data_IF_808342427067
#
_entry.id   IF_808342427067
#
_cell.length_a   1.000
_cell.length_b   1.000
_cell.length_c   1.000
_cell.angle_alpha   90.00
_cell.angle_beta   90.00
_cell.angle_gamma   90.00
#
_symmetry.space_group_name_H-M   'P 1'
#
loop_
_entity.id
_entity.type
_entity.pdbx_description
1 polymer ?
#
# COMPACT_ATOMS: atom_id res chain seq x y z
N UNK A 1 19.12 -28.39 6.36
CA UNK A 1 20.08 -29.10 4.96
C UNK A 1 20.66 -28.20 5.03
N UNK A 2 22.14 -29.08 4.84
CA UNK A 2 23.88 -28.20 5.03
C UNK A 2 24.50 -29.28 3.99
N UNK A 3 25.36 -28.22 3.78
CA UNK A 3 26.29 -28.93 2.60
C UNK A 3 27.31 -30.08 2.90
N UNK A 4 27.65 -30.65 2.40
CA UNK A 4 28.64 -31.74 2.46
C UNK A 4 30.18 -31.14 2.75
N UNK A 5 30.76 -31.76 4.21
CA UNK A 5 32.12 -30.84 4.94
C UNK A 5 33.11 -30.95 3.43
N UNK A 6 33.11 -31.92 2.96
CA UNK A 6 33.96 -32.32 1.71
C UNK A 6 33.76 -30.84 0.68
N UNK A 7 32.83 -30.71 0.27
CA UNK A 7 32.42 -29.21 -0.19
C UNK A 7 31.54 -28.05 -0.24
N UNK A 8 32.31 -28.00 1.34
CA UNK A 8 31.97 -26.78 1.69
C UNK A 8 33.36 -25.45 1.75
N UNK A 9 33.83 -25.46 0.51
CA UNK A 9 35.19 -24.66 -0.18
C UNK A 9 34.73 -24.45 -1.43
N UNK A 10 33.74 -24.65 -2.11
CA UNK A 10 33.22 -24.48 -3.43
C UNK A 10 32.31 -23.34 -3.58
N UNK A 11 32.06 -22.50 -3.68
CA UNK A 11 31.32 -21.17 -3.94
C UNK A 11 29.81 -21.28 -4.51
N UNK A 12 29.89 -22.19 -5.36
CA UNK A 12 28.78 -22.41 -6.34
C UNK A 12 27.61 -23.87 -5.80
N UNK A 13 28.53 -24.51 -4.54
CA UNK A 13 27.93 -25.33 -3.83
C UNK A 13 27.40 -24.49 -2.44
N UNK A 14 27.64 -23.51 -2.24
CA UNK A 14 27.03 -22.56 -0.66
C UNK A 14 26.61 -21.82 -1.54
N UNK A 15 26.39 -21.52 -2.85
CA UNK A 15 25.38 -20.50 -3.01
C UNK A 15 23.95 -21.45 -4.05
N UNK A 16 24.12 -22.83 -4.65
CA UNK A 16 22.79 -23.53 -4.53
C UNK A 16 22.24 -24.37 -3.05
N UNK A 17 23.06 -24.24 -2.26
CA UNK A 17 22.41 -24.43 -0.88
C UNK A 17 21.87 -23.33 -0.48
N UNK A 18 22.36 -21.84 -0.45
CA UNK A 18 21.26 -20.86 -0.50
C UNK A 18 20.11 -20.57 -0.89
N UNK A 19 20.31 -21.11 -2.82
CA UNK A 19 18.48 -21.16 -3.33
C UNK A 19 17.71 -22.38 -2.41
N UNK A 20 18.42 -22.93 -2.41
CA UNK A 20 17.77 -24.02 -1.64
C UNK A 20 17.13 -24.02 -0.23
N UNK A 21 17.92 -22.96 0.44
CA UNK A 21 17.30 -23.20 2.01
C UNK A 21 16.53 -21.80 2.35
N UNK A 22 17.27 -20.82 1.08
CA UNK A 22 16.35 -19.72 1.15
C UNK A 22 14.95 -20.01 -0.03
N UNK A 23 14.93 -19.20 -1.10
CA UNK A 23 13.70 -19.37 -1.82
C UNK A 23 12.58 -20.18 -2.52
N UNK A 24 13.75 -21.86 -2.10
CA UNK A 24 12.92 -22.81 -2.53
C UNK A 24 12.23 -23.46 -1.27
N UNK A 25 12.66 -23.27 -0.01
CA UNK A 25 11.90 -23.85 0.98
C UNK A 25 10.86 -22.73 1.37
N UNK A 26 11.39 -20.79 1.17
CA UNK A 26 10.15 -20.20 1.31
C UNK A 26 8.51 -20.61 0.61
N UNK A 27 9.19 -21.24 -0.34
CA UNK A 27 7.80 -21.05 -1.62
C UNK A 27 7.17 -22.30 -1.04
N UNK A 28 7.71 -23.47 -0.38
CA UNK A 28 7.11 -24.46 -0.35
C UNK A 28 6.74 -24.62 1.24
N UNK A 29 7.18 -23.63 2.33
CA UNK A 29 6.39 -23.58 3.44
C UNK A 29 5.06 -23.35 3.67
N UNK A 30 4.45 -22.49 2.14
CA UNK A 30 3.40 -21.86 2.53
C UNK A 30 1.90 -22.22 0.86
N UNK A 31 1.38 -22.73 0.88
CA UNK A 31 0.57 -23.31 -0.08
C UNK A 31 0.15 -21.88 -1.29
N UNK A 32 -0.39 -20.70 -0.30
CA UNK A 32 -0.55 -19.19 -1.48
C UNK A 32 0.88 -18.63 -1.84
N UNK A 33 1.92 -19.20 -1.20
CA UNK A 33 3.26 -18.39 -2.18
C UNK A 33 3.46 -19.67 -3.30
N UNK A 34 3.15 -20.44 -2.89
CA UNK A 34 3.83 -21.55 -4.20
C UNK A 34 2.67 -21.54 -5.07
N UNK A 35 1.26 -21.25 -5.13
CA UNK A 35 0.41 -21.05 -6.10
C UNK A 35 0.55 -19.25 -6.45
N UNK A 36 1.08 -18.35 -6.28
CA UNK A 36 1.17 -17.12 -6.14
C UNK A 36 1.95 -17.02 -7.44
N UNK A 37 3.61 -18.03 -7.19
CA UNK A 37 4.92 -17.74 -7.73
C UNK A 37 5.62 -19.11 -7.45
N UNK A 38 5.55 -19.91 -7.05
CA UNK A 38 6.18 -20.78 -6.47
C UNK A 38 5.81 -22.06 -7.76
N UNK A 39 5.23 -22.41 -8.34
CA UNK A 39 4.75 -22.79 -9.55
C UNK A 39 5.63 -22.26 -10.63
N UNK A 40 5.92 -21.38 -10.76
CA UNK A 40 6.59 -20.63 -11.87
C UNK A 40 8.25 -20.35 -11.82
N UNK A 41 8.72 -20.72 -10.18
CA UNK A 41 9.75 -20.23 -9.79
C UNK A 41 10.43 -21.35 -9.48
N UNK A 42 10.11 -22.73 -9.71
CA UNK A 42 10.67 -23.72 -9.42
C UNK A 42 10.95 -24.52 -10.52
N UNK A 43 9.96 -24.35 -11.74
CA UNK A 43 10.51 -24.66 -12.74
C UNK A 43 11.50 -24.22 -13.38
N UNK A 44 11.80 -22.41 -13.40
CA UNK A 44 12.35 -21.85 -13.74
C UNK A 44 14.00 -21.95 -13.51
N UNK A 45 14.42 -22.20 -11.81
CA UNK A 45 15.22 -22.69 -11.58
C UNK A 45 16.26 -23.58 -11.48
N UNK A 46 14.96 -24.54 -11.91
CA UNK A 46 15.40 -26.22 -12.23
C UNK A 46 15.97 -26.41 -13.81
N UNK A 47 15.12 -25.62 -14.80
CA UNK A 47 15.73 -25.00 -15.90
C UNK A 47 16.97 -24.13 -16.23
N UNK A 48 17.01 -23.51 -15.35
CA UNK A 48 18.32 -22.69 -15.25
C UNK A 48 19.77 -23.49 -15.26
N UNK A 49 19.42 -24.03 -13.89
CA UNK A 49 20.39 -24.77 -13.83
C UNK A 49 20.63 -26.06 -14.89
N UNK A 50 19.49 -26.66 -15.30
CA UNK A 50 19.87 -27.77 -16.54
C UNK A 50 19.89 -27.29 -17.61
N UNK A 51 20.21 -26.42 -18.19
CA UNK A 51 20.78 -25.38 -19.40
C UNK A 51 21.78 -24.82 -18.92
N UNK A 52 22.37 -24.78 -18.00
CA UNK A 52 23.57 -23.80 -17.54
C UNK A 52 23.36 -22.14 -17.68
N UNK A 53 21.99 -21.47 -17.74
CA UNK A 53 21.67 -20.19 -17.53
C UNK A 53 21.61 -19.83 -16.64
N UNK A 54 22.08 -18.19 -16.59
CA UNK A 54 21.50 -17.15 -15.79
C UNK A 54 20.20 -16.75 -16.00
N UNK A 55 19.45 -16.69 -15.56
CA UNK A 55 17.87 -16.36 -16.05
C UNK A 55 17.42 -15.44 -14.86
N UNK A 56 17.99 -15.21 -13.39
CA UNK A 56 17.31 -15.10 -12.41
C UNK A 56 18.71 -14.19 -11.48
N UNK A 57 18.31 -13.78 -10.47
CA UNK A 57 19.42 -13.20 -9.81
C UNK A 57 19.39 -14.06 -8.66
N UNK A 58 19.15 -15.26 -8.88
CA UNK A 58 19.41 -16.11 -7.50
C UNK A 58 20.72 -16.67 -7.28
N UNK A 59 21.60 -16.66 -6.03
CA UNK A 59 23.03 -17.04 -6.01
C UNK A 59 23.64 -18.40 -6.63
N UNK A 60 22.57 -19.51 -6.61
CA UNK A 60 23.18 -20.64 -7.36
C UNK A 60 23.17 -20.59 -8.74
N UNK A 61 22.11 -19.45 -9.70
CA UNK A 61 22.43 -19.72 -11.38
C UNK A 61 23.00 -18.75 -11.81
N UNK A 62 23.91 -17.60 -10.62
CA UNK A 62 24.50 -16.69 -11.21
C UNK A 62 25.75 -16.89 -11.69
N UNK A 63 26.40 -18.12 -11.90
CA UNK A 63 27.87 -18.73 -11.79
C UNK A 63 27.51 -18.99 -13.60
N UNK A 64 26.68 -18.99 -13.90
CA UNK A 64 26.13 -19.46 -15.22
C UNK A 64 26.59 -17.95 -16.52
N UNK A 65 26.96 -18.30 -17.62
CA UNK A 65 26.82 -16.76 -18.53
C UNK A 65 28.26 -16.59 -18.81
N UNK A 66 29.28 -16.86 -17.76
CA UNK A 66 30.65 -16.98 -18.21
C UNK A 66 31.15 -14.97 -18.12
N UNK A 67 32.60 -15.11 -18.26
CA UNK A 67 33.06 -13.49 -18.01
C UNK A 67 32.18 -12.82 -18.85
N UNK A 68 31.83 -12.86 -20.37
CA UNK A 68 31.29 -11.26 -20.67
C UNK A 68 29.73 -11.27 -20.03
N UNK A 69 29.45 -12.05 -19.86
CA UNK A 69 27.94 -11.61 -19.14
C UNK A 69 28.15 -10.77 -17.48
N UNK A 70 29.36 -11.38 -16.63
CA UNK A 70 29.78 -10.71 -15.65
C UNK A 70 30.20 -9.58 -15.37
N UNK A 71 31.03 -9.04 -16.91
CA UNK A 71 31.12 -7.55 -17.32
C UNK A 71 30.37 -6.85 -17.57
N UNK A 72 29.16 -7.65 -18.44
CA UNK A 72 27.99 -6.99 -18.65
C UNK A 72 27.09 -6.32 -17.33
N UNK A 73 27.12 -7.12 -17.16
CA UNK A 73 26.19 -6.93 -15.78
C UNK A 73 26.73 -5.45 -14.38
N UNK A 74 27.96 -6.05 -14.58
CA UNK A 74 28.90 -5.48 -13.50
C UNK A 74 28.92 -3.53 -14.00
N UNK A 75 29.07 -3.54 -15.51
CA UNK A 75 28.92 -2.29 -16.12
C UNK A 75 27.12 -1.72 -15.75
N UNK A 76 26.14 -2.64 -16.43
CA UNK A 76 25.09 -2.04 -15.78
C UNK A 76 25.07 -1.97 -14.97
N UNK A 77 25.30 -2.46 -13.40
CA UNK A 77 24.61 -2.38 -11.83
C UNK A 77 25.75 -1.06 -11.63
N UNK A 78 26.91 -1.08 -12.35
CA UNK A 78 27.53 0.86 -11.48
C UNK A 78 26.68 1.13 -12.44
N UNK A 79 26.23 1.94 -13.67
CA UNK A 79 25.31 2.65 -14.37
C UNK A 79 24.02 3.03 -13.58
N UNK A 80 23.27 1.99 -13.67
CA UNK A 80 22.07 1.99 -12.13
C UNK A 80 22.21 2.35 -10.98
N UNK A 81 23.07 2.34 -9.93
CA UNK A 81 23.78 2.92 -9.25
C UNK A 81 23.85 4.52 -9.42
N UNK A 82 24.62 4.78 -10.80
CA UNK A 82 24.83 5.98 -10.57
C UNK A 82 23.52 7.04 -11.37
N UNK A 83 22.73 6.31 -11.86
CA UNK A 83 20.98 7.09 -12.06
C UNK A 83 20.83 8.30 -11.11
N UNK A 84 20.13 9.27 -10.88
CA UNK A 84 19.28 10.09 -10.21
C UNK A 84 18.17 8.91 -9.81
N UNK A 85 17.71 9.34 -8.34
CA UNK A 85 16.73 8.85 -7.91
C UNK A 85 15.37 8.72 -9.18
N UNK A 86 14.83 7.96 -9.77
CA UNK A 86 13.70 8.27 -10.95
C UNK A 86 12.81 9.20 -10.37
N UNK A 87 12.32 10.27 -11.27
CA UNK A 87 11.62 11.16 -11.29
C UNK A 87 10.33 10.46 -11.55
N UNK A 88 9.59 10.53 -10.70
CA UNK A 88 8.10 10.11 -10.19
C UNK A 88 7.98 10.43 -11.74
N UNK A 89 7.59 9.79 -13.23
CA UNK A 89 7.05 9.97 -14.29
C UNK A 89 5.50 9.87 -13.85
N UNK A 90 4.99 8.76 -13.53
CA UNK A 90 3.73 8.84 -12.92
C UNK A 90 3.10 9.92 -12.65
N UNK A 91 2.57 10.45 -13.59
CA UNK A 91 1.28 11.18 -13.48
C UNK A 91 0.15 10.15 -13.23
N UNK A 92 -0.81 10.76 -12.20
CA UNK A 92 -1.75 9.80 -11.75
C UNK A 92 -2.44 9.39 -13.20
N UNK A 93 -2.16 7.78 -13.19
CA UNK A 93 -2.46 7.80 -14.94
C UNK A 93 -4.32 7.73 -14.69
N UNK A 94 -5.12 8.88 -14.93
CA UNK A 94 -6.23 8.53 -15.27
C UNK A 94 -6.87 7.82 -16.92
N UNK A 95 -6.87 7.04 -16.41
CA UNK A 95 -7.60 5.23 -17.19
C UNK A 95 -8.50 6.64 -18.05
N UNK A 96 -8.80 6.58 -19.02
CA UNK A 96 -9.75 6.92 -19.88
C UNK A 96 -10.13 5.61 -20.66
N UNK A 97 -11.73 5.76 -20.95
CA UNK A 97 -12.25 4.83 -21.92
C UNK A 97 -12.79 5.23 -23.11
N UNK A 98 -12.45 4.27 -24.08
CA UNK A 98 -12.70 4.74 -25.24
C UNK A 98 -13.80 5.52 -26.23
N UNK A 99 -14.55 6.51 -25.11
CA UNK A 99 -15.15 7.17 -25.39
C UNK A 99 -14.77 8.72 -24.88
N UNK A 100 -13.25 8.67 -24.08
CA UNK A 100 -12.26 9.80 -23.51
C UNK A 100 -12.90 9.88 -21.72
N UNK A 101 -13.97 9.56 -21.37
CA UNK A 101 -14.70 9.54 -20.06
C UNK A 101 -13.55 8.88 -19.08
N UNK A 102 -13.12 9.63 -17.74
CA UNK A 102 -12.13 9.53 -16.76
C UNK A 102 -13.03 7.95 -16.42
N UNK A 103 -12.21 6.91 -16.11
CA UNK A 103 -12.50 5.51 -15.67
C UNK A 103 -12.02 5.88 -14.47
N UNK A 104 -12.34 5.59 -13.30
CA UNK A 104 -11.83 5.25 -12.17
C UNK A 104 -12.23 6.38 -11.17
N UNK A 105 -11.62 6.02 -9.64
CA UNK A 105 -12.34 6.95 -8.43
C UNK A 105 -11.48 8.11 -8.47
N UNK A 106 -12.78 9.02 -7.70
CA UNK A 106 -12.62 10.39 -7.45
C UNK A 106 -12.14 10.30 -6.28
N UNK A 107 -12.09 9.35 -4.95
CA UNK A 107 -12.33 9.67 -3.84
C UNK A 107 -12.14 8.51 -3.13
N UNK A 108 -11.13 8.04 -2.26
CA UNK A 108 -11.03 6.61 -1.05
C UNK A 108 -11.64 6.75 0.32
N UNK A 109 -13.02 6.34 0.47
CA UNK A 109 -13.28 6.31 1.83
C UNK A 109 -12.52 4.99 2.48
N UNK A 110 -11.29 5.35 3.58
CA UNK A 110 -10.75 4.50 4.43
C UNK A 110 -11.23 4.09 5.27
N UNK A 111 -12.61 3.21 5.65
CA UNK A 111 -13.14 3.19 6.76
C UNK A 111 -12.88 1.67 7.48
N UNK A 112 -11.35 1.71 8.14
CA UNK A 112 -11.16 0.92 8.69
C UNK A 112 -11.23 0.68 10.11
N UNK A 113 -12.53 0.97 11.28
CA UNK A 113 -12.65 0.95 11.80
C UNK A 113 -13.68 -0.17 12.86
N UNK A 114 -13.18 -0.48 14.07
CA UNK A 114 -13.59 -2.19 14.58
C UNK A 114 -15.40 -1.78 14.74
N UNK A 115 -15.94 -3.00 14.53
CA UNK A 115 -17.10 -3.00 14.89
C UNK A 115 -18.28 -1.93 15.58
N UNK A 116 -17.65 -1.41 16.44
CA UNK A 116 -17.88 -0.01 17.31
C UNK A 116 -18.39 0.79 16.74
N UNK A 117 -18.12 1.80 15.64
CA UNK A 117 -18.08 2.37 14.41
C UNK A 117 -19.21 2.52 13.37
N UNK A 118 -20.68 1.62 13.51
CA UNK A 118 -21.40 0.78 12.81
C UNK A 118 -21.53 2.67 13.06
N UNK A 119 -22.30 3.21 14.32
CA UNK A 119 -22.85 4.27 14.18
C UNK A 119 -22.49 5.40 13.59
N UNK A 120 -20.98 5.72 13.73
CA UNK A 120 -20.13 6.67 13.28
C UNK A 120 -20.56 6.87 11.22
N UNK A 121 -20.26 5.13 11.03
CA UNK A 121 -20.82 5.09 9.45
C UNK A 121 -21.75 5.47 9.00
N UNK A 122 -22.65 5.06 9.90
CA UNK A 122 -24.17 5.49 9.79
C UNK A 122 -24.67 6.78 9.17
N UNK A 123 -24.23 7.57 10.34
CA UNK A 123 -24.34 9.16 10.66
C UNK A 123 -23.17 10.22 9.88
N UNK A 124 -22.06 9.24 9.85
CA UNK A 124 -21.06 10.25 8.90
C UNK A 124 -20.67 10.09 7.74
N UNK A 125 -20.19 8.81 7.29
CA UNK A 125 -19.61 8.07 6.25
C UNK A 125 -20.64 7.82 5.12
N UNK A 126 -21.82 7.44 5.69
CA UNK A 126 -22.93 6.96 5.00
C UNK A 126 -23.12 8.72 4.09
N UNK A 127 -23.94 9.62 5.26
CA UNK A 127 -24.40 10.44 4.37
C UNK A 127 -23.19 11.45 3.81
N UNK A 128 -22.18 11.03 4.03
CA UNK A 128 -21.11 12.10 3.18
C UNK A 128 -20.68 11.05 1.35
N UNK A 129 -20.80 10.15 1.64
CA UNK A 129 -20.78 9.14 0.70
C UNK A 129 -21.55 9.74 -0.46
N UNK A 130 -22.89 9.47 0.21
CA UNK A 130 -24.59 10.33 -1.12
C UNK A 130 -24.23 11.29 -1.17
N UNK A 131 -23.71 12.62 -0.35
CA UNK A 131 -23.25 13.86 -0.75
C UNK A 131 -22.39 14.03 -1.94
N UNK A 132 -21.33 13.20 -1.54
CA UNK A 132 -20.17 13.67 -2.55
C UNK A 132 -20.90 12.40 -3.95
N UNK A 133 -21.01 11.55 -4.37
CA UNK A 133 -21.96 10.77 -5.09
C UNK A 133 -22.98 11.65 -5.88
N UNK A 134 -23.99 12.69 -4.88
CA UNK A 134 -24.85 13.16 -5.53
C UNK A 134 -24.34 14.00 -6.45
N UNK A 135 -23.46 15.28 -5.83
CA UNK A 135 -21.82 16.19 -6.31
C UNK A 135 -21.39 15.34 -7.94
N UNK A 136 -21.73 13.81 -8.23
CA UNK A 136 -21.02 13.28 -9.30
C UNK A 136 -19.87 13.00 -9.43
N UNK A 137 -19.30 12.77 -7.50
CA UNK A 137 -18.22 12.03 -7.48
C UNK A 137 -18.16 10.46 -7.30
N UNK A 138 -17.16 9.83 -8.12
CA UNK A 138 -16.92 8.30 -7.93
C UNK A 138 -16.09 8.24 -6.50
N UNK A 139 -16.85 7.58 -5.39
CA UNK A 139 -16.14 7.54 -4.40
C UNK A 139 -16.18 5.82 -4.28
N UNK A 140 -15.07 5.52 -4.01
CA UNK A 140 -14.70 4.13 -3.42
C UNK A 140 -14.78 3.74 -2.52
N UNK A 141 -15.48 2.66 -1.94
CA UNK A 141 -15.89 2.42 -0.65
C UNK A 141 -15.15 1.13 0.28
N UNK A 142 -14.54 1.30 0.95
CA UNK A 142 -13.57 0.21 1.61
C UNK A 142 -14.14 -0.09 2.91
N UNK A 143 -15.15 -1.36 3.12
CA UNK A 143 -15.79 -1.57 4.06
C UNK A 143 -14.83 -3.10 4.65
N UNK A 144 -14.15 -3.48 3.98
CA UNK A 144 -13.52 -4.27 4.15
C UNK A 144 -13.14 -5.03 5.62
N UNK A 145 -13.55 -5.71 6.25
CA UNK A 145 -13.15 -6.51 7.65
C UNK A 145 -11.38 -7.49 7.60
N UNK A 146 -11.37 -7.84 8.50
CA UNK A 146 -10.20 -8.03 8.98
C UNK A 146 -9.91 -9.55 8.50
N UNK A 147 -9.73 -10.13 6.80
CA UNK A 147 -9.36 -11.58 6.60
C UNK A 147 -10.16 -11.91 5.05
N UNK A 148 -10.54 -10.27 4.88
CA UNK A 148 -11.65 -10.20 4.06
C UNK A 148 -9.92 -10.60 2.38
N UNK A 149 -10.74 -11.66 1.39
CA UNK A 149 -9.71 -11.19 0.41
C UNK A 149 -9.68 -10.53 -0.97
N UNK A 150 -9.34 -9.09 -0.40
CA UNK A 150 -9.73 -7.79 -1.80
C UNK A 150 -8.09 -7.23 -2.30
N UNK A 151 -7.32 -8.44 -2.67
CA UNK A 151 -5.93 -7.69 -3.18
C UNK A 151 -5.98 -6.49 -4.35
N UNK A 152 -6.98 -6.99 -5.37
CA UNK A 152 -6.75 -6.37 -6.83
C UNK A 152 -7.41 -5.02 -6.47
N UNK A 153 -8.83 -5.47 -6.16
CA UNK A 153 -9.65 -3.55 -6.17
C UNK A 153 -9.42 -2.95 -5.46
N UNK A 154 -8.75 -3.38 -4.29
CA UNK A 154 -8.35 -1.94 -3.37
C UNK A 154 -7.09 -1.63 -3.60
N UNK A 155 -6.25 -2.02 -4.56
CA UNK A 155 -4.98 -1.28 -5.06
C UNK A 155 -5.41 -0.53 -6.19
N UNK A 156 -6.23 -1.17 -6.89
CA UNK A 156 -6.57 -0.25 -8.14
C UNK A 156 -7.39 0.94 -7.62
N UNK A 157 -8.39 0.41 -6.58
CA UNK A 157 -8.64 2.00 -6.27
C UNK A 157 -7.68 3.02 -5.87
N UNK A 158 -6.77 2.48 -4.77
CA UNK A 158 -5.70 3.61 -4.05
C UNK A 158 -4.91 4.02 -5.23
N UNK A 159 -4.72 3.41 -6.58
CA UNK A 159 -4.32 3.85 -7.51
C UNK A 159 -4.89 4.88 -8.57
N UNK A 160 -5.88 4.60 -8.35
CA UNK A 160 -7.50 5.59 -9.37
C UNK A 160 -7.72 7.14 -8.28
N UNK A 161 -7.36 6.48 -7.35
CA UNK A 161 -8.21 7.57 -6.18
C UNK A 161 -7.52 8.77 -5.98
N UNK A 162 -7.77 9.99 -6.15
CA UNK A 162 -6.78 11.04 -6.35
C UNK A 162 -7.00 12.17 -4.76
N UNK A 163 -8.05 11.87 -3.90
CA UNK A 163 -7.83 12.18 -2.76
C UNK A 163 -8.74 10.63 -1.96
N UNK A 164 -7.81 10.62 -0.56
CA UNK A 164 -7.73 9.91 0.51
C UNK A 164 -8.93 10.84 1.22
N UNK A 165 -10.17 10.26 2.12
CA UNK A 165 -10.76 10.59 3.32
C UNK A 165 -10.23 9.46 4.11
N UNK A 166 -9.36 9.90 4.75
CA UNK A 166 -8.72 9.15 6.43
C UNK A 166 -9.66 9.48 7.56
N UNK A 167 -10.26 8.30 8.02
CA UNK A 167 -11.61 9.37 9.20
C UNK A 167 -10.54 8.57 10.47
N UNK A 168 -9.74 9.30 11.39
CA UNK A 168 -8.77 8.57 12.16
C UNK A 168 -9.84 8.42 13.50
N UNK A 169 -9.48 7.65 13.88
CA UNK A 169 -9.87 6.43 15.31
C UNK A 169 -8.49 6.03 15.91
N UNK A 170 -9.17 6.73 17.33
CA UNK A 170 -7.69 5.99 18.48
C UNK A 170 -7.94 4.04 18.70
N UNK A 171 -9.21 3.57 18.54
CA UNK A 171 -9.37 2.16 18.67
C UNK A 171 -9.86 1.50 17.36
N UNK A 172 -9.60 0.78 16.70
CA UNK A 172 -8.01 0.54 16.80
C UNK A 172 -6.94 2.43 15.86
N UNK A 173 -5.85 1.84 16.20
CA UNK A 173 -5.33 2.95 15.89
C UNK A 173 -5.26 3.75 14.41
N UNK A 174 -5.72 4.34 13.95
CA UNK A 174 -5.44 4.61 12.32
C UNK A 174 -4.25 4.68 11.95
N UNK A 175 -3.98 3.58 11.02
CA UNK A 175 -2.38 4.06 10.33
C UNK A 175 -1.00 3.50 11.62
N UNK A 176 -1.79 2.58 12.47
CA UNK A 176 -0.69 1.52 12.83
C UNK A 176 -0.61 0.66 11.89
N UNK A 177 1.05 0.83 11.74
CA UNK A 177 1.95 -0.43 11.22
C UNK A 177 1.63 -1.70 11.98
N UNK A 178 0.35 -2.39 11.01
CA UNK A 178 0.21 -3.92 11.86
C UNK A 178 0.81 -5.18 11.02
N UNK A 179 1.50 -4.65 10.27
CA UNK A 179 2.33 -5.45 8.82
C UNK A 179 1.38 -5.65 7.51
N UNK A 180 -0.09 -5.30 8.15
CA UNK A 180 -0.97 -6.15 7.43
C UNK A 180 -1.04 -5.46 6.01
N UNK A 181 -0.81 -5.91 4.39
CA UNK A 181 -0.74 -4.87 3.35
C UNK A 181 -1.91 -4.32 2.77
N UNK A 182 -2.96 -4.18 3.46
CA UNK A 182 -3.82 -3.50 3.14
C UNK A 182 -4.08 -2.91 4.65
N UNK A 183 -3.56 -2.83 5.52
CA UNK A 183 -3.86 -2.05 6.72
C UNK A 183 -4.06 -0.13 6.28
N UNK A 184 -4.66 0.41 7.66
CA UNK A 184 -4.51 1.82 7.01
C UNK A 184 -3.14 2.80 7.22
N UNK A 185 -2.02 2.20 7.79
CA UNK A 185 -1.03 2.51 6.99
C UNK A 185 -0.45 2.51 5.98
N UNK A 186 -0.70 1.27 5.03
CA UNK A 186 -0.44 1.02 3.74
C UNK A 186 -1.15 1.95 2.74
N UNK A 187 -2.75 2.30 2.99
CA UNK A 187 -2.94 3.81 2.50
C UNK A 187 -2.50 4.89 2.84
N UNK A 188 -2.71 5.02 4.07
CA UNK A 188 -1.96 5.96 4.12
C UNK A 188 -0.93 6.82 3.58
N UNK A 189 0.26 5.70 3.62
CA UNK A 189 1.86 5.33 3.02
C UNK A 189 1.90 5.52 1.68
N UNK A 190 0.89 4.97 1.18
CA UNK A 190 0.41 5.18 -0.72
C UNK A 190 0.12 6.29 -0.80
N UNK A 191 -0.85 6.98 -0.56
CA UNK A 191 -1.26 7.85 -0.62
C UNK A 191 0.04 9.74 -0.41
N UNK A 192 0.58 9.25 0.70
CA UNK A 192 1.35 10.10 0.89
C UNK A 192 2.58 9.96 0.02
N UNK A 193 3.07 8.74 -0.33
CA UNK A 193 4.74 8.71 -0.80
C UNK A 193 4.44 9.29 -2.39
N UNK A 194 2.85 9.22 -2.87
CA UNK A 194 2.53 9.62 -4.37
C UNK A 194 2.11 10.89 -4.00
N UNK A 195 2.69 11.46 -3.08
CA UNK A 195 2.09 12.90 -3.37
C UNK A 195 0.31 13.38 -2.96
N UNK A 196 -0.62 12.28 -3.20
CA UNK A 196 -1.76 12.48 -3.30
C UNK A 196 -2.74 13.43 -2.16
N UNK A 197 -3.75 13.58 -2.42
CA UNK A 197 -4.52 14.71 -1.66
C UNK A 197 -4.99 13.62 -0.07
N UNK A 198 -4.73 13.85 1.32
CA UNK A 198 -5.51 13.14 2.14
C UNK A 198 -6.19 14.15 3.10
N UNK A 199 -7.56 13.63 2.99
CA UNK A 199 -8.19 14.53 3.92
C UNK A 199 -8.40 13.65 5.28
N UNK A 200 -7.94 14.21 6.37
CA UNK A 200 -8.72 13.76 7.50
C UNK A 200 -9.53 14.06 8.36
N UNK A 201 -10.32 12.78 8.80
CA UNK A 201 -11.75 13.24 9.42
C UNK A 201 -11.68 12.71 10.76
N UNK A 202 -11.66 13.42 11.70
CA UNK A 202 -11.70 13.19 13.36
C UNK A 202 -13.13 12.17 13.34
N UNK A 203 -13.08 10.64 14.08
CA UNK A 203 -14.45 10.13 14.33
C UNK A 203 -14.70 10.50 15.94
N UNK A 204 -13.62 10.45 16.48
CA UNK A 204 -13.63 10.51 18.47
C UNK A 204 -14.35 12.36 18.77
N UNK A 205 -14.55 12.22 19.92
CA UNK A 205 -15.51 13.62 20.13
C UNK A 205 -14.63 14.46 20.84
N UNK A 206 -13.28 14.10 21.13
CA UNK A 206 -12.25 14.26 21.95
C UNK A 206 -10.51 14.98 21.11
N UNK A 207 -10.98 15.93 20.11
CA UNK A 207 -9.84 16.59 19.32
C UNK A 207 -8.79 16.71 20.20
N UNK A 208 -8.81 17.40 21.72
CA UNK A 208 -7.54 18.19 22.18
C UNK A 208 -6.29 16.61 22.75
N UNK A 209 -7.10 15.41 23.06
CA UNK A 209 -6.70 14.36 23.45
C UNK A 209 -5.93 13.34 22.74
N UNK A 210 -6.52 13.72 20.77
CA UNK A 210 -6.01 12.79 20.09
C UNK A 210 -4.60 12.58 18.91
N UNK A 211 -4.16 14.29 18.77
CA UNK A 211 -2.66 14.60 18.57
C UNK A 211 -1.85 13.96 19.54
N UNK A 212 -1.75 13.81 20.93
CA UNK A 212 -0.93 13.17 21.77
C UNK A 212 -1.18 12.09 21.84
N UNK A 213 -2.32 11.20 22.35
CA UNK A 213 -2.71 10.35 22.70
C UNK A 213 -2.44 9.48 21.39
N UNK A 214 -3.11 9.58 20.24
CA UNK A 214 -2.81 8.59 18.49
C UNK A 214 -1.36 8.58 18.64
N UNK A 215 -0.59 9.49 18.16
CA UNK A 215 1.01 9.62 18.07
C UNK A 215 1.70 8.83 19.36
N UNK A 216 1.00 9.04 20.23
CA UNK A 216 2.24 8.11 21.67
C UNK A 216 1.27 6.56 21.49
N UNK A 217 0.19 5.94 21.02
CA UNK A 217 -0.24 5.15 20.79
C UNK A 217 0.20 4.25 19.67
N UNK A 218 0.54 4.99 18.66
CA UNK A 218 1.38 4.47 17.21
C UNK A 218 2.43 3.78 17.63
N UNK A 219 2.46 2.45 17.52
CA UNK A 219 3.89 1.94 17.63
C UNK A 219 5.08 2.23 17.12
N UNK A 220 5.69 2.65 17.27
CA UNK A 220 6.84 3.11 16.14
C UNK A 220 6.97 4.37 15.48
N UNK A 221 8.44 4.88 14.70
CA UNK A 221 8.32 6.16 14.56
C UNK A 221 7.57 6.28 12.88
N UNK A 222 7.64 4.96 12.21
CA UNK A 222 7.19 5.00 10.80
C UNK A 222 5.73 5.95 10.90
N UNK A 223 4.65 5.10 11.19
CA UNK A 223 3.01 5.52 10.95
C UNK A 223 3.01 7.12 11.58
N UNK A 224 3.58 7.34 12.99
CA UNK A 224 3.58 8.97 13.50
C UNK A 224 4.15 10.10 12.82
N UNK A 225 5.04 9.42 11.54
CA UNK A 225 5.66 10.50 11.16
C UNK A 225 4.64 10.81 9.95
N UNK A 226 4.07 9.80 9.25
CA UNK A 226 2.87 10.05 8.06
C UNK A 226 2.02 10.58 8.46
N UNK A 227 1.72 10.11 9.47
CA UNK A 227 -0.07 10.82 10.09
C UNK A 227 0.37 12.12 10.66
N UNK A 228 1.51 12.67 11.47
CA UNK A 228 1.71 14.08 11.84
C UNK A 228 1.81 14.68 10.37
N UNK A 229 2.02 14.62 9.24
CA UNK A 229 2.17 15.10 8.04
C UNK A 229 0.97 15.30 7.39
N UNK A 230 0.21 14.27 7.92
CA UNK A 230 -1.33 14.07 6.75
C UNK A 230 -2.20 15.15 7.95
N UNK A 231 -1.93 15.10 9.18
CA UNK A 231 -3.00 15.47 9.96
C UNK A 231 -2.68 17.59 10.31
N UNK A 232 -1.05 17.51 9.73
CA UNK A 232 -0.69 19.10 9.90
C UNK A 232 -1.82 19.62 8.91
N UNK A 233 -2.24 19.54 7.78
CA UNK A 233 -2.78 20.21 6.80
C UNK A 233 -4.42 20.42 6.43
N UNK A 234 -5.20 19.25 6.91
CA UNK A 234 -6.65 18.92 6.85
C UNK A 234 -7.14 18.03 7.84
N UNK A 235 -7.08 18.63 9.19
CA UNK A 235 -8.29 18.34 9.96
C UNK A 235 -9.75 19.02 10.37
N UNK A 236 -10.61 18.08 10.22
CA UNK A 236 -11.78 18.87 10.63
C UNK A 236 -12.45 18.09 12.07
N UNK A 237 -12.55 18.71 12.63
CA UNK A 237 -13.33 17.97 14.29
C UNK A 237 -14.03 17.11 14.26
N UNK A 238 -15.02 16.10 14.79
CA UNK A 238 -16.10 15.67 14.99
C UNK A 238 -17.28 16.98 15.26
N UNK A 239 -18.43 16.99 14.86
CA UNK A 239 -19.78 18.19 15.08
C UNK A 239 -19.88 18.71 16.50
N UNK A 240 -18.67 19.44 16.87
CA UNK A 240 -18.74 20.36 18.37
C UNK A 240 -19.59 21.36 18.06
N UNK A 241 -20.52 21.35 18.89
CA UNK A 241 -21.39 22.55 18.75
C UNK A 241 -22.59 22.38 18.25
N UNK A 242 -23.69 23.07 18.74
CA UNK A 242 -25.17 23.32 18.38
C UNK A 242 -25.79 23.57 16.90
N UNK A 243 -24.58 22.59 15.69
CA UNK A 243 -25.07 22.57 14.77
C UNK A 243 -25.94 21.34 13.96
N UNK A 244 -26.73 21.02 13.35
CA UNK A 244 -27.72 19.76 13.08
C UNK A 244 -26.29 19.20 12.13
N UNK A 245 -26.22 17.42 12.44
CA UNK A 245 -25.11 16.82 11.68
C UNK A 245 -25.53 17.02 10.46
N UNK A 246 -26.69 17.25 9.73
CA UNK A 246 -27.14 17.49 8.50
C UNK A 246 -25.93 18.39 7.87
N UNK A 247 -25.57 20.01 8.67
CA UNK A 247 -25.35 21.33 8.15
C UNK A 247 -23.50 20.48 8.27
N UNK A 248 -23.02 19.91 9.22
CA UNK A 248 -21.69 19.47 9.08
C UNK A 248 -21.60 18.80 8.32
N UNK A 249 -22.26 17.54 7.76
CA UNK A 249 -21.86 16.69 6.94
C UNK A 249 -22.05 17.24 5.26
N UNK A 250 -22.58 18.14 4.89
CA UNK A 250 -22.66 19.07 4.15
C UNK A 250 -21.10 20.33 3.96
N UNK A 251 -20.86 20.57 5.09
CA UNK A 251 -19.99 21.84 5.02
C UNK A 251 -18.37 20.52 4.97
N UNK A 252 -18.79 19.46 5.19
CA UNK A 252 -17.35 18.22 4.88
C UNK A 252 -17.27 17.91 3.59
N UNK A 253 -18.29 17.79 3.27
CA UNK A 253 -18.87 17.50 1.48
C UNK A 253 -18.15 18.63 1.05
N UNK A 254 -18.76 19.91 1.22
CA UNK A 254 -17.82 20.83 0.05
C UNK A 254 -16.27 21.22 0.60
N UNK A 255 -15.76 20.80 1.58
CA UNK A 255 -14.23 21.20 2.04
C UNK A 255 -13.77 20.23 1.16
N UNK A 256 -14.44 18.44 0.95
CA UNK A 256 -13.29 17.45 0.02
C UNK A 256 -13.39 18.41 -1.07
N UNK A 257 -15.02 18.33 -1.78
CA UNK A 257 -15.05 18.70 -2.99
C UNK A 257 -14.04 19.63 -3.64
N UNK A 258 -13.67 20.81 -3.10
CA UNK A 258 -12.68 22.02 -2.97
C UNK A 258 -11.41 21.08 -3.17
N UNK A 259 -11.16 20.25 -2.59
CA UNK A 259 -9.50 19.45 -2.66
C UNK A 259 -9.80 18.27 -3.48
N UNK A 260 -10.41 17.84 -4.13
CA UNK A 260 -10.60 16.92 -4.58
C UNK A 260 -10.87 17.63 -5.95
N UNK A 261 -9.78 17.48 -7.11
CA UNK A 261 -9.62 17.65 -8.62
C UNK A 261 -10.49 17.14 -9.25
N UNK A 262 -11.56 18.04 -10.27
CA UNK A 262 -12.42 17.68 -11.03
C UNK A 262 -12.10 16.69 -11.85
N UNK A 263 -12.37 15.68 -11.84
CA UNK A 263 -12.46 14.77 -13.49
C UNK A 263 -12.58 15.55 -14.47
#
# INVERSE_FOLDING_TARGET
IEASPAAAWDDRIKALLEDTVGQTLEVLSRHDWYSRWGQHYLPSVMFAHKLQMCNNYDPGVRFYGGKLLEDLRNEADEVLHSLPAPKPTASPSMKRDGEGALTGWDIFFSLRFSPGSEEFRRRVADPLWSELTRSGRKVFYSNAGEGDEFGENILEALDESHLLVAFISLEPPYGEDTGNPYGSYKELKYFYDNGKVIFAIHVDDELDELRSNLLARLRGNRGRSLLSAAIGRTVIGAARGSKPYDEWVNHLAKKILEKCPRS
#
